data_IF_456766332889
#
_entry.id   IF_456766332889
#
_cell.length_a   1.000
_cell.length_b   1.000
_cell.length_c   1.000
_cell.angle_alpha   90.00
_cell.angle_beta   90.00
_cell.angle_gamma   90.00
#
_symmetry.space_group_name_H-M   'P 1'
#
loop_
_entity.id
_entity.type
_entity.pdbx_description
1 polymer ?
#
# COMPACT_ATOMS: atom_id res chain seq x y z
N UNK A 1 17.14 70.92 36.91
CA UNK A 1 15.67 70.40 37.40
C UNK A 1 15.16 70.08 36.28
N UNK A 2 14.06 68.79 36.26
CA UNK A 2 13.45 68.07 35.02
C UNK A 2 13.89 67.42 33.78
N UNK A 3 13.75 66.68 33.28
CA UNK A 3 13.91 65.12 33.23
C UNK A 3 14.03 64.28 31.92
N UNK A 4 14.71 63.24 31.80
CA UNK A 4 14.94 62.07 30.59
C UNK A 4 14.06 61.77 30.02
N UNK A 5 13.81 61.53 28.99
CA UNK A 5 13.26 60.92 28.04
C UNK A 5 14.04 60.46 26.59
N UNK A 6 14.73 58.94 27.01
CA UNK A 6 14.96 58.37 25.82
C UNK A 6 13.59 57.50 25.18
N UNK A 7 13.38 57.71 24.35
CA UNK A 7 12.97 56.94 23.17
C UNK A 7 13.15 56.10 22.39
N UNK A 8 13.03 54.71 22.93
CA UNK A 8 13.55 53.37 22.62
C UNK A 8 12.57 53.01 21.61
N UNK A 9 13.10 53.58 20.33
CA UNK A 9 12.09 52.67 18.94
C UNK A 9 11.88 51.41 19.07
N UNK A 10 11.45 49.97 19.18
CA UNK A 10 11.31 48.84 19.24
C UNK A 10 10.98 48.35 18.00
N UNK A 11 11.82 47.87 16.87
CA UNK A 11 11.16 47.46 15.53
C UNK A 11 10.72 46.05 15.66
N UNK A 12 8.98 45.68 15.15
CA UNK A 12 8.41 44.83 15.64
C UNK A 12 8.40 43.78 14.31
N UNK A 13 9.43 42.73 14.14
CA UNK A 13 10.19 41.57 13.60
C UNK A 13 8.45 40.98 13.29
N UNK A 14 7.52 40.71 12.40
CA UNK A 14 6.86 40.12 11.96
C UNK A 14 7.46 38.63 11.05
N UNK A 15 7.55 37.61 11.97
CA UNK A 15 8.09 36.50 11.47
C UNK A 15 6.68 35.86 10.97
N UNK A 16 6.36 35.96 9.65
CA UNK A 16 5.57 34.85 8.77
C UNK A 16 5.93 33.32 8.86
N UNK A 17 5.45 32.90 9.75
CA UNK A 17 6.02 31.26 10.31
C UNK A 17 4.66 30.74 9.10
N UNK A 18 5.07 30.34 8.08
CA UNK A 18 4.27 29.24 6.80
C UNK A 18 4.37 28.26 7.71
N UNK A 19 2.79 27.90 8.33
CA UNK A 19 2.87 26.34 8.55
C UNK A 19 2.90 25.32 7.43
N UNK A 20 4.14 24.61 6.90
CA UNK A 20 3.97 23.46 6.47
C UNK A 20 3.02 22.68 7.36
N UNK A 21 1.51 22.22 6.73
CA UNK A 21 1.10 21.12 6.83
C UNK A 21 1.85 19.97 6.46
N UNK A 22 1.63 19.33 8.15
CA UNK A 22 2.69 17.72 7.76
C UNK A 22 1.49 16.86 7.86
N UNK A 23 1.54 16.30 6.61
CA UNK A 23 0.65 15.36 6.40
C UNK A 23 0.98 13.95 7.45
N UNK A 24 -0.07 14.13 7.81
CA UNK A 24 -0.36 12.77 9.27
C UNK A 24 0.08 11.92 8.51
N UNK A 25 1.49 10.53 8.90
CA UNK A 25 1.21 9.52 8.48
C UNK A 25 0.34 8.08 9.31
N UNK A 26 0.17 7.32 8.22
CA UNK A 26 -0.78 6.48 8.70
C UNK A 26 -0.40 5.56 9.81
N UNK A 27 -1.68 5.26 10.92
CA UNK A 27 -1.55 4.95 12.10
C UNK A 27 -1.71 3.36 11.91
N UNK A 28 -0.40 2.41 12.53
CA UNK A 28 -0.62 0.75 12.96
C UNK A 28 -1.43 0.72 13.76
N UNK A 29 -2.52 0.02 13.62
CA UNK A 29 -3.68 -0.13 14.50
C UNK A 29 -3.64 -1.46 15.09
N UNK A 30 -3.22 -2.80 14.16
CA UNK A 30 -3.14 -4.03 14.70
C UNK A 30 -2.13 -4.58 13.63
N UNK A 31 -1.79 -5.53 14.32
CA UNK A 31 -0.33 -6.83 13.82
C UNK A 31 -1.65 -8.35 13.42
N UNK A 32 -1.77 -8.71 12.69
CA UNK A 32 -2.39 -10.17 12.68
C UNK A 32 -1.51 -10.88 11.72
N UNK A 33 -0.71 -11.83 12.17
CA UNK A 33 0.45 -12.88 11.89
C UNK A 33 0.93 -11.84 10.90
N UNK A 34 1.18 -12.34 9.47
CA UNK A 34 1.78 -11.78 8.07
C UNK A 34 1.61 -10.58 7.90
N UNK A 35 -0.27 -9.78 8.63
CA UNK A 35 -0.33 -8.79 7.85
C UNK A 35 -0.41 -7.66 9.00
N UNK A 36 -0.50 -6.58 8.49
CA UNK A 36 -0.14 -5.42 9.35
C UNK A 36 -1.93 -4.03 8.83
N UNK A 37 -2.22 -4.26 10.11
CA UNK A 37 -3.42 -2.60 9.46
C UNK A 37 -3.00 -1.72 9.90
N UNK A 38 -4.14 -0.78 9.00
CA UNK A 38 -3.54 0.76 9.27
C UNK A 38 -4.46 1.48 8.99
N UNK A 39 -4.68 2.82 9.85
CA UNK A 39 -6.13 3.49 9.31
C UNK A 39 -4.92 5.29 9.03
N UNK A 40 -5.65 5.71 8.29
CA UNK A 40 -5.62 7.29 7.80
C UNK A 40 -6.85 7.89 7.96
N UNK A 41 -6.28 9.03 8.70
CA UNK A 41 -7.76 10.02 8.83
C UNK A 41 -7.80 11.44 7.59
N UNK A 42 -7.16 11.03 6.76
CA UNK A 42 -7.52 12.60 5.46
C UNK A 42 -6.83 11.87 4.69
N UNK A 43 -8.04 11.27 3.35
CA UNK A 43 -8.91 10.74 3.74
C UNK A 43 -9.05 9.91 4.98
N UNK A 44 -9.84 9.43 5.34
CA UNK A 44 -10.32 8.06 6.13
C UNK A 44 -10.07 6.60 5.19
N UNK A 45 -9.26 6.31 4.95
CA UNK A 45 -8.98 5.00 4.89
C UNK A 45 -8.63 3.70 5.70
N UNK A 46 -8.37 2.77 5.47
CA UNK A 46 -7.91 1.50 6.21
C UNK A 46 -7.57 0.54 5.58
N UNK A 47 -6.71 -0.25 6.25
CA UNK A 47 -6.44 -1.23 5.23
C UNK A 47 -5.25 -1.97 5.66
N UNK A 48 -5.76 -3.65 5.21
CA UNK A 48 -4.51 -4.52 5.53
C UNK A 48 -3.60 -4.72 4.82
N UNK A 49 -2.87 -4.97 5.11
CA UNK A 49 -0.90 -5.17 4.34
C UNK A 49 -0.31 -5.98 4.28
N UNK A 50 0.59 -6.64 3.69
CA UNK A 50 1.19 -7.86 3.80
C UNK A 50 2.11 -7.65 2.82
N UNK A 51 3.82 -8.11 3.01
CA UNK A 51 4.86 -8.21 2.29
C UNK A 51 5.10 -9.06 1.79
N UNK A 52 5.99 -9.39 0.39
CA UNK A 52 6.28 -10.74 -0.06
C UNK A 52 7.34 -11.56 1.43
N UNK A 53 7.04 -12.73 1.68
CA UNK A 53 7.97 -13.35 2.44
C UNK A 53 9.53 -14.21 1.66
N UNK A 54 8.80 -13.55 0.46
CA UNK A 54 10.49 -14.02 -0.65
C UNK A 54 9.93 -13.59 -1.92
N UNK A 55 11.48 -12.63 -2.39
CA UNK A 55 11.28 -12.50 -3.87
C UNK A 55 12.46 -12.84 -4.93
N UNK A 56 11.65 -13.29 -6.00
CA UNK A 56 12.82 -13.49 -6.97
C UNK A 56 12.60 -12.99 -8.35
N UNK A 57 13.90 -12.29 -9.23
CA UNK A 57 13.94 -11.33 -10.08
C UNK A 57 14.67 -12.03 -11.06
N UNK A 58 14.09 -11.86 -12.67
CA UNK A 58 14.97 -12.21 -13.53
C UNK A 58 14.91 -11.61 -14.43
N UNK A 59 16.12 -11.74 -15.82
CA UNK A 59 15.92 -10.86 -16.68
C UNK A 59 16.69 -11.69 -17.88
N UNK A 60 16.03 -11.60 -18.70
CA UNK A 60 16.42 -12.42 -19.59
C UNK A 60 17.07 -13.87 -19.49
N UNK A 61 16.09 -14.06 -18.73
CA UNK A 61 15.69 -15.75 -17.88
C UNK A 61 17.14 -15.79 -17.37
N UNK A 62 17.95 -15.16 -16.74
CA UNK A 62 19.00 -15.42 -15.76
C UNK A 62 18.50 -14.61 -14.31
N UNK A 63 18.60 -15.35 -13.49
CA UNK A 63 18.57 -14.89 -11.60
C UNK A 63 19.66 -13.25 -12.07
N UNK A 64 18.63 -12.42 -10.98
CA UNK A 64 19.60 -10.76 -10.82
C UNK A 64 19.28 -10.52 -9.69
N UNK A 65 19.99 -9.23 -8.98
CA UNK A 65 19.44 -8.64 -7.48
C UNK A 65 19.18 -7.28 -8.14
N UNK A 66 18.02 -6.77 -7.89
CA UNK A 66 17.04 -5.76 -7.95
C UNK A 66 16.62 -5.18 -6.08
N UNK A 67 16.80 -3.47 -6.84
CA UNK A 67 16.21 -2.90 -5.69
C UNK A 67 15.03 -2.18 -5.80
N UNK A 68 13.85 -2.69 -5.15
CA UNK A 68 12.84 -2.01 -5.42
C UNK A 68 12.18 -1.26 -3.92
N UNK A 69 11.38 -0.30 -4.83
CA UNK A 69 10.08 0.38 -3.73
C UNK A 69 9.78 -0.45 -2.97
N UNK A 70 8.63 0.34 -2.09
CA UNK A 70 7.45 -0.42 -0.83
C UNK A 70 6.44 -1.37 -2.48
N UNK A 71 6.91 -3.57 -1.79
CA UNK A 71 6.33 -4.00 -2.30
C UNK A 71 4.75 -4.45 -0.92
N UNK A 72 3.58 -4.48 -1.79
CA UNK A 72 2.90 -5.43 -0.75
C UNK A 72 1.32 -5.62 -1.72
N UNK A 73 0.80 -6.37 -0.63
CA UNK A 73 -0.39 -6.82 -1.35
C UNK A 73 -1.42 -6.43 -0.11
N UNK A 74 -2.34 -5.46 -0.54
CA UNK A 74 -3.56 -4.33 -0.17
C UNK A 74 -4.90 -4.64 0.12
N UNK A 75 -5.53 -4.74 1.10
CA UNK A 75 -7.33 -4.75 1.16
C UNK A 75 -7.71 -3.55 1.61
N UNK A 76 -7.75 -2.27 0.93
CA UNK A 76 -8.02 -1.34 1.43
C UNK A 76 -9.60 -0.97 1.72
N UNK A 77 -9.98 -0.33 2.53
CA UNK A 77 -11.43 -0.41 2.87
C UNK A 77 -11.31 1.53 2.79
N UNK A 78 -12.52 1.66 2.08
CA UNK A 78 -12.54 3.46 2.07
C UNK A 78 -14.14 3.47 3.01
N UNK A 79 -14.12 4.77 3.72
CA UNK A 79 -15.62 5.11 4.52
C UNK A 79 -16.39 5.15 3.49
N UNK A 80 -17.43 4.30 3.56
CA UNK A 80 -19.18 3.94 3.00
C UNK A 80 -18.82 2.98 2.22
N UNK A 81 -17.97 2.53 1.44
CA UNK A 81 -17.66 1.50 0.63
C UNK A 81 -17.89 0.09 1.24
N UNK A 82 -18.67 -0.56 0.66
CA UNK A 82 -19.02 -1.71 0.85
C UNK A 82 -18.07 -3.35 0.72
N UNK A 83 -17.13 -2.63 0.16
CA UNK A 83 -16.18 -3.94 -0.04
C UNK A 83 -14.68 -3.68 0.08
N UNK A 84 -13.60 -4.17 0.48
CA UNK A 84 -12.63 -4.00 0.12
C UNK A 84 -11.96 -4.22 -1.01
N UNK A 85 -11.46 -2.83 -1.24
CA UNK A 85 -9.81 -3.03 -2.52
C UNK A 85 -9.15 -3.80 -2.94
N UNK A 86 -8.70 -4.81 -3.53
CA UNK A 86 -7.61 -5.11 -3.68
C UNK A 86 -6.55 -4.44 -4.54
N UNK A 87 -5.56 -4.36 -3.85
CA UNK A 87 -4.23 -4.05 -4.86
C UNK A 87 -2.79 -4.52 -4.84
N UNK A 88 -1.96 -4.65 -5.51
CA UNK A 88 -0.26 -5.09 -5.31
C UNK A 88 0.19 -3.76 -6.23
N UNK A 89 1.27 -3.59 -5.09
CA UNK A 89 2.20 -2.78 -5.57
C UNK A 89 3.87 -3.36 -5.40
N UNK A 90 3.65 -3.06 -7.01
CA UNK A 90 5.36 -3.98 -7.37
C UNK A 90 6.70 -2.90 -7.12
N UNK A 91 6.53 -2.05 -6.28
CA UNK A 91 7.65 -1.31 -6.26
C UNK A 91 8.32 -0.68 -7.56
N UNK A 92 7.68 -1.22 -8.47
CA UNK A 92 8.45 -0.29 -9.56
C UNK A 92 7.72 -0.54 -10.74
N UNK A 93 7.52 1.04 -11.92
CA UNK A 93 6.88 0.76 -12.52
C UNK A 93 6.54 -0.11 -13.84
N UNK A 94 5.75 -1.32 -13.20
CA UNK A 94 5.54 -2.55 -14.88
C UNK A 94 5.48 -1.71 -16.02
N UNK A 95 5.75 -2.88 -17.07
CA UNK A 95 6.14 -2.81 -18.18
C UNK A 95 4.52 -2.27 -18.86
N UNK A 96 4.57 -1.30 -19.72
CA UNK A 96 3.27 -1.02 -20.60
C UNK A 96 2.41 -2.05 -21.27
N UNK A 97 1.51 -2.18 -20.96
CA UNK A 97 0.06 -3.02 -21.18
C UNK A 97 0.82 -4.48 -20.49
N UNK A 98 1.51 -4.04 -19.99
CA UNK A 98 1.83 -5.98 -19.17
C UNK A 98 0.55 -6.22 -18.17
N UNK A 99 0.29 -7.37 -17.47
CA UNK A 99 -0.88 -7.74 -16.66
C UNK A 99 0.65 -8.22 -15.08
N UNK A 100 -0.23 -8.20 -14.21
CA UNK A 100 -0.06 -8.82 -13.30
C UNK A 100 -0.54 -10.42 -12.90
N UNK A 101 0.16 -11.46 -12.63
CA UNK A 101 -0.48 -12.74 -12.49
C UNK A 101 -0.68 -13.23 -10.79
N UNK A 102 -1.87 -13.14 -10.20
CA UNK A 102 -1.92 -13.65 -8.94
C UNK A 102 -1.85 -15.12 -8.90
N UNK A 103 -1.72 -15.84 -8.57
CA UNK A 103 -1.65 -17.35 -8.47
C UNK A 103 -1.80 -17.92 -6.85
N UNK A 104 -2.94 -18.27 -6.37
CA UNK A 104 -3.24 -19.20 -5.01
C UNK A 104 -2.48 -20.80 -4.70
N UNK A 105 -1.87 -21.03 -4.18
CA UNK A 105 -1.76 -22.24 -3.67
C UNK A 105 -3.20 -23.35 -3.38
N UNK A 106 -4.49 -22.70 -3.41
CA UNK A 106 -5.64 -23.47 -3.74
C UNK A 106 -5.83 -23.65 -5.25
N UNK A 107 -5.00 -23.32 -5.78
CA UNK A 107 -5.50 -23.39 -7.48
C UNK A 107 -5.90 -22.30 -8.40
N UNK A 108 -6.38 -21.28 -7.84
CA UNK A 108 -7.12 -20.04 -8.17
C UNK A 108 -6.07 -19.09 -8.62
N UNK A 109 -6.63 -18.61 -10.01
CA UNK A 109 -5.62 -17.85 -10.96
C UNK A 109 -6.12 -16.14 -11.39
N UNK A 110 -5.46 -15.27 -10.95
CA UNK A 110 -6.08 -13.73 -11.33
C UNK A 110 -4.89 -13.14 -11.97
N UNK A 111 -5.87 -11.89 -13.16
CA UNK A 111 -4.53 -11.63 -13.82
C UNK A 111 -5.69 -9.57 -13.26
N UNK A 112 -4.37 -9.21 -12.88
CA UNK A 112 -4.35 -7.74 -12.34
C UNK A 112 -3.55 -6.34 -13.23
N UNK A 113 -4.26 -5.80 -13.72
CA UNK A 113 -4.37 -4.55 -14.81
C UNK A 113 -3.41 -3.99 -13.95
N UNK A 114 -1.85 -3.51 -14.73
CA UNK A 114 -1.10 -2.63 -14.35
C UNK A 114 -1.29 -1.11 -14.61
N UNK A 115 -1.25 -0.08 -13.58
CA UNK A 115 -0.86 1.55 -13.85
C UNK A 115 0.56 1.89 -13.16
N UNK A 116 1.04 2.78 -13.43
CA UNK A 116 2.64 2.54 -12.75
C UNK A 116 3.18 1.78 -11.69
N UNK A 117 3.24 1.94 -10.76
CA UNK A 117 4.07 0.88 -9.92
C UNK A 117 2.75 -0.14 -9.15
N UNK A 118 1.32 0.24 -9.52
CA UNK A 118 0.22 -0.63 -9.29
C UNK A 118 -0.09 -1.35 -9.98
N UNK A 119 -1.30 -2.49 -9.14
CA UNK A 119 -1.84 -3.53 -10.14
C UNK A 119 -3.58 -3.72 -9.45
N UNK A 120 -4.26 -3.58 -9.95
CA UNK A 120 -5.79 -4.09 -9.53
C UNK A 120 -6.53 -4.98 -10.35
N UNK A 121 -7.51 -5.67 -9.39
CA UNK A 121 -8.70 -6.16 -10.71
C UNK A 121 -9.31 -5.32 -11.28
N UNK A 122 -10.13 -5.93 -12.27
CA UNK A 122 -11.05 -4.46 -13.47
C UNK A 122 -12.47 -4.18 -12.48
N UNK A 123 -12.82 -5.09 -11.51
CA UNK A 123 -14.16 -4.43 -10.93
C UNK A 123 -14.16 -4.86 -9.36
N UNK A 124 -15.35 -4.09 -8.43
CA UNK A 124 -15.27 -4.70 -7.21
C UNK A 124 -15.79 -6.16 -7.09
N UNK A 125 -16.56 -6.50 -8.15
CA UNK A 125 -16.65 -7.87 -8.09
C UNK A 125 -15.97 -8.72 -8.24
N UNK A 126 -14.57 -8.36 -8.78
CA UNK A 126 -13.42 -9.24 -8.90
C UNK A 126 -12.83 -9.22 -7.84
N UNK A 127 -12.53 -7.71 -7.28
CA UNK A 127 -12.06 -7.80 -5.33
C UNK A 127 -12.98 -9.07 -4.98
N UNK A 128 -14.07 -8.82 -4.55
CA UNK A 128 -14.69 -9.45 -4.18
C UNK A 128 -14.60 -10.73 -3.64
N UNK A 129 -13.99 -11.45 -5.56
CA UNK A 129 -14.23 -12.98 -5.39
C UNK A 129 -12.34 -12.99 -5.30
N UNK A 130 -11.42 -12.04 -5.56
CA UNK A 130 -9.95 -12.34 -4.81
C UNK A 130 -9.75 -12.28 -3.47
N UNK A 131 -10.86 -11.44 -2.62
CA UNK A 131 -10.66 -11.39 -1.30
C UNK A 131 -10.99 -12.67 -0.58
N UNK A 132 -12.58 -13.29 -0.76
CA UNK A 132 -12.60 -14.33 -0.65
C UNK A 132 -11.97 -15.81 -1.20
N UNK A 133 -11.11 -15.72 -2.27
CA UNK A 133 -10.01 -16.80 -2.32
C UNK A 133 -8.95 -16.62 -1.63
N UNK A 134 -8.71 -15.34 -1.19
CA UNK A 134 -7.30 -14.86 -0.28
C UNK A 134 -7.64 -16.03 1.17
N UNK A 135 -8.79 -15.21 1.57
CA UNK A 135 -9.39 -16.00 3.10
C UNK A 135 -9.23 -17.17 3.12
N UNK A 136 -9.51 -18.11 2.01
CA UNK A 136 -9.69 -19.51 1.73
C UNK A 136 -8.08 -20.08 1.34
N UNK A 137 -6.76 -19.41 0.94
CA UNK A 137 -5.61 -20.00 0.53
C UNK A 137 -4.58 -19.77 1.63
N UNK A 138 -3.35 -20.44 1.77
CA UNK A 138 -2.34 -20.20 2.47
C UNK A 138 -1.22 -19.58 1.65
N UNK A 139 -1.33 -19.59 0.82
CA UNK A 139 -0.29 -18.44 -0.16
C UNK A 139 -0.32 -18.20 -1.48
N UNK A 140 0.03 -16.81 -1.78
CA UNK A 140 0.20 -16.09 -3.05
C UNK A 140 1.27 -16.31 -3.84
N UNK A 141 1.28 -16.56 -5.01
CA UNK A 141 2.40 -16.26 -5.91
C UNK A 141 2.22 -14.77 -6.77
N UNK A 142 2.71 -13.93 -6.80
CA UNK A 142 2.57 -12.59 -7.74
C UNK A 142 3.68 -12.52 -8.45
N UNK A 143 3.31 -12.54 -9.98
CA UNK A 143 3.94 -12.50 -11.15
C UNK A 143 4.08 -11.34 -11.84
N UNK A 144 5.19 -9.93 -11.71
CA UNK A 144 4.54 -9.01 -12.62
C UNK A 144 6.50 -8.89 -13.84
N UNK A 145 5.88 -7.53 -14.68
CA UNK A 145 7.09 -7.62 -15.24
C UNK A 145 7.46 -5.85 -15.39
N UNK A 146 8.67 -5.88 -14.46
CA UNK A 146 9.09 -4.28 -14.80
C UNK A 146 9.54 -3.52 -15.95
N UNK A 147 9.20 -2.31 -16.29
CA UNK A 147 9.22 -1.69 -17.56
C UNK A 147 10.82 -1.62 -17.73
N UNK A 148 11.57 -1.89 -17.12
CA UNK A 148 12.78 -2.47 -17.14
C UNK A 148 13.18 -3.80 -18.03
N UNK A 149 11.93 -4.65 -18.28
CA UNK A 149 12.03 -5.86 -18.48
C UNK A 149 12.70 -6.95 -17.75
N UNK A 150 12.95 -6.46 -15.97
CA UNK A 150 13.11 -7.41 -15.16
C UNK A 150 11.75 -8.55 -14.94
N UNK A 151 11.56 -9.12 -14.90
CA UNK A 151 9.90 -10.15 -13.86
C UNK A 151 10.24 -10.55 -12.87
N UNK A 152 9.75 -10.37 -12.14
CA UNK A 152 9.59 -10.36 -10.28
C UNK A 152 8.83 -11.46 -9.89
N UNK A 153 8.97 -12.41 -9.31
CA UNK A 153 7.94 -13.33 -8.41
C UNK A 153 8.08 -13.39 -7.22
N UNK A 154 6.91 -12.56 -6.83
CA UNK A 154 6.85 -12.58 -5.17
C UNK A 154 6.18 -13.29 -4.34
N UNK A 155 6.60 -14.26 -3.34
CA UNK A 155 5.62 -15.44 -2.49
C UNK A 155 4.96 -14.03 -1.60
N UNK A 156 3.62 -14.33 -1.54
CA UNK A 156 3.38 -13.71 -0.36
C UNK A 156 2.25 -14.78 0.61
N UNK A 157 2.34 -14.31 1.95
CA UNK A 157 1.78 -15.41 2.76
C UNK A 157 0.79 -14.88 3.30
N UNK A 158 -0.63 -15.77 3.14
CA UNK A 158 -1.88 -15.13 3.29
C UNK A 158 -2.72 -15.73 5.03
N UNK A 159 -1.37 -16.16 5.88
CA UNK A 159 -1.77 -16.52 6.92
C UNK A 159 -1.79 -14.91 7.57
N UNK A 160 -3.24 -14.76 8.25
CA UNK A 160 -3.90 -13.96 9.12
C UNK A 160 -4.67 -12.79 7.85
N UNK A 161 -4.62 -13.25 7.11
CA UNK A 161 -6.11 -12.33 5.86
C UNK A 161 -7.34 -12.11 6.61
N UNK A 162 -7.61 -13.28 6.89
CA UNK A 162 -8.90 -12.68 7.33
C UNK A 162 -9.32 -11.94 8.65
N UNK A 163 -8.42 -12.30 9.58
CA UNK A 163 -8.34 -11.26 10.74
C UNK A 163 -7.92 -9.82 10.54
N UNK A 164 -7.00 -9.21 9.64
CA UNK A 164 -6.61 -8.31 9.52
C UNK A 164 -7.62 -7.32 8.45
N UNK A 165 -8.53 -8.27 7.54
CA UNK A 165 -9.15 -7.57 6.86
C UNK A 165 -10.27 -7.19 7.24
N UNK A 166 -10.89 -8.26 8.32
CA UNK A 166 -11.98 -7.87 9.11
C UNK A 166 -12.02 -6.46 9.91
N UNK A 167 -10.73 -6.50 10.35
CA UNK A 167 -10.21 -5.53 11.27
C UNK A 167 -10.15 -4.12 10.59
N UNK A 168 -9.36 -3.78 9.48
CA UNK A 168 -9.06 -2.94 8.59
C UNK A 168 -10.77 -2.43 8.43
N UNK A 169 -12.05 -3.33 7.84
CA UNK A 169 -13.09 -3.46 7.48
C UNK A 169 -13.60 -2.56 9.07
N UNK A 170 -13.32 -3.01 10.08
CA UNK A 170 -13.93 -2.90 11.25
C UNK A 170 -13.42 -1.08 11.48
N UNK A 171 -12.61 -0.78 11.68
CA UNK A 171 -11.93 0.56 11.51
C UNK A 171 -12.66 1.42 10.94
N UNK A 172 -13.28 1.34 9.02
CA UNK A 172 -13.73 1.68 8.31
C UNK A 172 -15.01 2.02 8.23
N UNK A 173 -15.65 1.53 9.04
CA UNK A 173 -17.24 1.67 9.07
C UNK A 173 -17.51 3.10 9.13
#
# INVERSE_FOLDING_TARGET
MTEILKSCATAALFVIGSALSATAAPKLSSTQQDWSVFTDTSPIECWAVTAPVSSVATKAGKATTVQRGEIGLFVTYRRGAQSGEISFRGGYPFAAGSQVTMALNSGATFTLFTQGEGAWPNTPADDAKILAALKGAGTAVITGTSARGTVTTDKISLMGVSAATDAARGLCR
#
